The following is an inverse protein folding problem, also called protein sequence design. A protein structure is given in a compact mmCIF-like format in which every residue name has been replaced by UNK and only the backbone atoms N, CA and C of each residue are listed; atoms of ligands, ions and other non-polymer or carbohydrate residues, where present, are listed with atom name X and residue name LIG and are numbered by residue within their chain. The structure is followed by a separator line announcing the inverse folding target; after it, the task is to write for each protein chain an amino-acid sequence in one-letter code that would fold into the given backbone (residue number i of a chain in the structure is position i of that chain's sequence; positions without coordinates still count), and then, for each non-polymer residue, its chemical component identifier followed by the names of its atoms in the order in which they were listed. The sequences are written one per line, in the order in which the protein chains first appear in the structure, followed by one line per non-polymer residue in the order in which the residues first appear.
data_IF_642747890374
#
_entry.id   IF_642747890374
#
_cell.length_a   1.000
_cell.length_b   1.000
_cell.length_c   1.000
_cell.angle_alpha   90.00
_cell.angle_beta   90.00
_cell.angle_gamma   90.00
#
_symmetry.space_group_name_H-M   'P 1'
#
loop_
_entity.id
_entity.type
_entity.pdbx_description
1 polymer ?
#
# COMPACT_ATOMS: atom_id res chain seq x y z
N UNK A 1 -9.44 -1.13 -6.87
CA UNK A 1 -9.80 -0.34 -5.98
C UNK A 1 -9.04 -0.71 -5.18
N UNK A 2 -7.91 0.09 -3.85
CA UNK A 2 -7.03 -0.24 -2.90
C UNK A 2 -7.78 0.72 -1.63
N UNK A 3 -6.67 0.40 -0.81
CA UNK A 3 -6.74 1.58 0.75
C UNK A 3 -5.69 1.68 0.87
N UNK A 4 -5.84 3.11 1.72
CA UNK A 4 -4.08 3.64 2.28
C UNK A 4 -4.51 4.31 3.51
N UNK A 5 -3.95 4.27 4.65
CA UNK A 5 -4.47 5.40 5.52
C UNK A 5 -3.08 6.31 6.04
N UNK A 6 -3.47 7.29 7.00
CA UNK A 6 -2.28 8.11 6.81
C UNK A 6 -0.82 7.58 8.23
N UNK A 7 0.27 7.71 7.64
CA UNK A 7 1.32 6.81 8.28
C UNK A 7 2.21 8.03 8.49
N UNK A 8 2.57 7.54 9.83
CA UNK A 8 3.79 8.36 10.03
C UNK A 8 5.21 8.22 9.32
N UNK A 9 6.42 9.08 9.68
CA UNK A 9 7.32 9.50 9.22
C UNK A 9 8.12 8.31 9.16
N UNK A 10 7.81 7.70 10.21
CA UNK A 10 9.01 6.44 10.91
C UNK A 10 8.27 5.07 9.72
N UNK A 11 6.88 5.20 9.95
CA UNK A 11 6.43 3.93 9.49
C UNK A 11 7.03 4.05 7.87
N UNK A 12 6.76 5.24 7.42
CA UNK A 12 7.00 5.69 6.19
C UNK A 12 8.49 5.49 5.66
N UNK A 13 9.62 5.72 6.38
CA UNK A 13 10.89 5.13 6.37
C UNK A 13 11.20 3.28 6.51
N UNK A 14 9.64 2.34 6.73
CA UNK A 14 9.89 1.02 6.99
C UNK A 14 10.18 0.59 5.24
N UNK A 15 10.44 -0.33 5.23
CA UNK A 15 10.57 -0.75 3.84
C UNK A 15 9.63 -2.06 3.25
N UNK A 16 8.81 -2.05 4.51
CA UNK A 16 7.94 -2.85 4.28
C UNK A 16 6.60 -2.44 4.64
N UNK A 17 6.46 -1.49 4.80
CA UNK A 17 5.58 -0.50 4.49
C UNK A 17 5.97 0.10 3.48
N UNK A 18 4.52 -0.21 2.57
CA UNK A 18 4.40 0.28 0.61
C UNK A 18 3.65 2.05 0.91
N UNK A 19 4.34 2.71 0.76
CA UNK A 19 3.53 3.98 0.29
C UNK A 19 2.82 3.70 -1.25
N UNK A 20 1.85 4.93 -1.17
CA UNK A 20 1.42 5.00 -2.35
C UNK A 20 0.87 6.74 -2.38
N UNK A 21 0.80 7.67 -3.88
CA UNK A 21 0.98 8.65 -4.02
C UNK A 21 -0.19 8.53 -4.86
N UNK A 22 -1.46 9.42 -5.16
CA UNK A 22 -2.37 9.87 -5.70
C UNK A 22 -3.02 10.79 -6.21
N UNK A 23 -3.66 11.02 -6.87
CA UNK A 23 -4.06 12.49 -7.28
C UNK A 23 -5.51 12.61 -6.79
N UNK A 24 -6.06 13.70 -6.65
CA UNK A 24 -7.07 14.53 -6.38
C UNK A 24 -8.28 13.61 -6.51
N UNK A 25 -8.42 13.11 -7.62
CA UNK A 25 -9.67 12.12 -7.55
C UNK A 25 -9.20 10.78 -7.19
N UNK A 26 -8.31 10.38 -6.35
CA UNK A 26 -8.16 8.52 -6.06
C UNK A 26 -7.92 7.82 -6.74
N UNK A 27 -7.21 8.64 -8.02
CA UNK A 27 -6.58 7.50 -8.79
C UNK A 27 -4.91 7.25 -8.19
N UNK A 28 -4.60 5.96 -7.98
CA UNK A 28 -3.13 6.16 -7.81
C UNK A 28 -2.02 6.57 -8.86
N UNK A 29 -1.01 7.09 -8.39
CA UNK A 29 -0.08 7.35 -9.21
C UNK A 29 0.94 6.66 -9.17
N UNK A 30 1.48 5.97 -8.32
CA UNK A 30 2.86 5.10 -7.85
C UNK A 30 2.70 4.24 -6.63
N UNK A 31 3.00 3.52 -6.50
CA UNK A 31 3.71 2.41 -5.20
C UNK A 31 5.09 2.21 -4.96
N UNK A 32 5.43 2.42 -4.06
CA UNK A 32 6.84 1.97 -3.46
C UNK A 32 7.28 1.79 -2.11
N UNK A 33 8.49 0.61 -2.24
CA UNK A 33 9.22 1.02 -0.46
C UNK A 33 9.97 2.12 -0.10
N UNK A 34 10.29 3.07 -1.26
CA UNK A 34 10.92 4.18 -0.98
C UNK A 34 9.95 4.99 -0.50
N UNK A 35 10.22 6.11 0.87
CA UNK A 35 9.38 7.26 0.92
C UNK A 35 9.00 8.05 0.11
N UNK A 36 7.51 8.32 -0.45
CA UNK A 36 7.10 8.67 -1.22
C UNK A 36 6.01 10.12 -0.74
N UNK A 37 5.36 10.55 -1.10
CA UNK A 37 6.81 11.44 -1.99
C UNK A 37 7.75 12.59 -1.31
N UNK A 38 8.50 12.32 -1.59
CA UNK A 38 9.63 13.11 -0.97
C UNK A 38 9.89 14.60 -1.00
N UNK A 39 9.76 14.89 0.10
CA UNK A 39 9.22 16.30 1.00
C UNK A 39 10.93 17.18 1.03
N UNK A 40 11.26 17.92 -0.73
CA UNK A 40 12.19 18.40 -0.44
C UNK A 40 13.10 19.33 0.59
N UNK A 41 11.91 19.97 1.39
CA UNK A 41 12.29 20.96 2.07
C UNK A 41 12.02 20.58 3.61
N UNK A 42 11.83 19.07 3.65
CA UNK A 42 11.28 18.70 4.86
C UNK A 42 10.29 18.84 5.61
N UNK A 43 9.20 19.76 5.27
CA UNK A 43 8.07 20.13 5.49
C UNK A 43 6.80 19.29 5.29
N UNK A 44 6.86 18.09 4.90
CA UNK A 44 6.00 16.93 4.75
C UNK A 44 5.19 16.72 5.94
N UNK A 45 3.88 16.49 6.29
CA UNK A 45 3.00 15.88 7.47
C UNK A 45 2.96 14.67 7.43
N UNK A 46 2.68 14.12 5.99
CA UNK A 46 1.84 13.24 5.91
C UNK A 46 2.25 12.24 4.59
N UNK A 47 2.41 10.75 5.05
CA UNK A 47 2.54 9.76 4.23
C UNK A 47 1.36 8.92 4.08
N UNK A 48 1.30 8.35 3.00
CA UNK A 48 0.05 7.10 3.15
C UNK A 48 0.82 5.88 2.63
N UNK A 49 0.65 5.46 3.80
CA UNK A 49 0.98 3.82 3.73
C UNK A 49 -0.43 2.87 2.79
N UNK A 50 0.16 1.98 1.62
CA UNK A 50 -0.97 1.35 1.46
C UNK A 50 -1.27 -0.21 2.29
N UNK A 51 -2.75 -0.18 2.19
CA UNK A 51 -2.93 -1.45 2.78
C UNK A 51 -3.32 -2.66 1.63
N UNK A 52 -3.16 -3.49 1.91
CA UNK A 52 -3.32 -4.63 0.87
C UNK A 52 -4.73 -5.46 0.86
N UNK A 53 -5.65 -4.34 0.65
CA UNK A 53 -7.09 -4.99 0.41
C UNK A 53 -7.51 -4.31 -0.77
N UNK A 54 -7.91 -5.22 -2.01
CA UNK A 54 -8.18 -4.81 -3.56
C UNK A 54 -9.43 -5.11 -3.43
N UNK A 55 -10.22 -4.39 -4.07
CA UNK A 55 -11.52 -4.79 -4.94
C UNK A 55 -11.33 -4.92 -6.39
N UNK A 56 -11.68 -5.64 -7.60
CA UNK A 56 -11.32 -5.93 -8.65
C UNK A 56 -12.74 -6.21 -9.57
N UNK A 57 -13.23 -5.56 -10.41
CA UNK A 57 -13.71 -6.28 -11.17
C UNK A 57 -13.75 -7.41 -12.26
N UNK A 58 -14.40 -8.47 -12.47
CA UNK A 58 -13.97 -9.50 -12.89
C UNK A 58 -12.88 -9.40 -14.48
N UNK A 59 -13.53 -8.64 -15.28
CA UNK A 59 -12.76 -8.54 -16.30
C UNK A 59 -11.20 -8.26 -15.98
N UNK A 60 -11.09 -6.79 -15.32
CA UNK A 60 -9.93 -6.70 -14.92
C UNK A 60 -9.12 -7.70 -14.42
N UNK A 61 -9.42 -8.12 -13.40
CA UNK A 61 -8.39 -9.63 -12.94
C UNK A 61 -7.98 -10.72 -13.76
N UNK A 62 -9.28 -11.10 -14.91
CA UNK A 62 -8.79 -12.08 -15.70
C UNK A 62 -7.54 -11.39 -16.50
N UNK A 63 -7.64 -10.07 -16.63
CA UNK A 63 -6.93 -9.32 -17.37
C UNK A 63 -5.29 -9.47 -16.75
N UNK A 64 -5.31 -8.69 -15.58
CA UNK A 64 -4.24 -8.62 -14.42
C UNK A 64 -3.46 -10.31 -14.75
N UNK A 65 -4.86 -11.24 -14.28
CA UNK A 65 -4.03 -12.59 -13.99
C UNK A 65 -3.27 -13.02 -15.30
N UNK A 66 -3.70 -12.95 -17.07
CA UNK A 66 -2.91 -12.68 -18.29
C UNK A 66 -1.53 -12.07 -18.25
N UNK A 67 -1.29 -10.95 -17.38
CA UNK A 67 -0.14 -10.17 -18.06
C UNK A 67 0.87 -11.15 -17.21
N UNK A 68 2.10 -10.88 -18.23
CA UNK A 68 3.68 -11.49 -17.01
C UNK A 68 3.95 -10.15 -16.53
N UNK A 69 5.22 -10.70 -15.19
CA UNK A 69 5.47 -9.85 -14.15
C UNK A 69 6.53 -8.57 -15.05
N UNK A 70 6.50 -7.54 -14.56
CA UNK A 70 6.33 -6.06 -14.97
C UNK A 70 7.67 -5.69 -14.64
N UNK A 71 8.47 -4.95 -15.13
CA UNK A 71 9.48 -4.10 -14.93
C UNK A 71 9.57 -3.63 -13.28
N UNK A 72 8.95 -2.68 -12.89
CA UNK A 72 8.83 -2.23 -11.77
C UNK A 72 8.10 -3.24 -10.58
N UNK A 73 7.32 -3.42 -11.08
CA UNK A 73 6.88 -4.70 -10.05
C UNK A 73 8.33 -5.77 -9.55
N UNK A 74 8.61 -6.37 -10.46
CA UNK A 74 10.22 -7.14 -10.52
C UNK A 74 11.36 -6.28 -9.48
N UNK A 75 11.21 -5.25 -9.49
CA UNK A 75 12.42 -3.77 -8.97
C UNK A 75 11.66 -3.62 -7.31
N UNK A 76 10.76 -3.72 -6.75
CA UNK A 76 9.65 -2.80 -5.95
C UNK A 76 9.25 -4.06 -5.06
N UNK A 77 8.93 -5.66 -6.10
CA UNK A 77 8.32 -6.30 -5.54
C UNK A 77 6.86 -6.20 -4.91
N UNK A 78 6.14 -5.31 -6.09
CA UNK A 78 4.86 -5.12 -5.92
C UNK A 78 3.92 -5.63 -7.09
N UNK A 79 2.74 -6.46 -6.94
CA UNK A 79 1.99 -6.94 -8.11
C UNK A 79 1.27 -5.74 -8.74
N UNK A 80 0.32 -4.99 -7.87
CA UNK A 80 -0.24 -3.75 -8.09
C UNK A 80 0.59 -2.67 -8.95
N UNK A 81 1.75 -3.08 -9.38
CA UNK A 81 2.66 -2.00 -10.00
C UNK A 81 2.66 -2.63 -11.50
N UNK A 82 2.55 -3.85 -11.82
CA UNK A 82 1.78 -4.49 -13.14
C UNK A 82 0.67 -3.72 -13.86
N UNK A 83 -0.52 -3.40 -12.93
CA UNK A 83 -1.53 -2.76 -13.60
C UNK A 83 -1.63 -1.38 -13.41
N UNK A 84 -0.22 -0.37 -12.86
CA UNK A 84 -0.17 0.37 -13.53
C UNK A 84 0.35 0.62 -15.20
N UNK A 85 1.60 -0.27 -15.10
CA UNK A 85 2.96 -0.50 -15.78
C UNK A 85 1.90 -0.42 -17.45
N UNK A 86 0.48 -1.01 -17.03
CA UNK A 86 -0.45 -1.58 -18.44
C UNK A 86 -1.43 -0.86 -18.37
N UNK A 87 -1.63 0.66 -17.93
CA UNK A 87 -2.28 1.37 -17.96
C UNK A 87 -3.75 1.37 -17.50
N UNK A 88 -3.60 -0.02 -16.56
CA UNK A 88 -4.55 -0.12 -15.80
C UNK A 88 -5.48 0.57 -14.62
N UNK A 89 -6.17 1.46 -14.41
CA UNK A 89 -6.74 2.80 -12.94
C UNK A 89 -6.36 1.61 -12.02
N UNK A 90 -5.59 2.34 -10.89
CA UNK A 90 -6.47 1.80 -9.49
C UNK A 90 -6.88 2.84 -8.53
N UNK A 91 -7.74 3.46 -8.04
CA UNK A 91 -8.16 3.83 -7.05
C UNK A 91 -7.95 3.90 -5.51
N UNK A 92 -7.95 5.04 -4.83
CA UNK A 92 -7.28 4.72 -3.70
C UNK A 92 -8.37 5.15 -2.83
N UNK A 93 -8.50 4.29 -1.78
CA UNK A 93 -9.60 4.91 -0.68
C UNK A 93 -8.90 5.40 0.96
N UNK A 94 -9.33 6.39 1.51
CA UNK A 94 -8.59 6.62 2.59
C UNK A 94 -8.98 6.18 3.70
N UNK A 95 -8.80 5.32 4.69
CA UNK A 95 -9.36 4.51 5.94
C UNK A 95 -8.62 5.23 6.87
N UNK A 96 -9.55 5.29 8.52
CA UNK A 96 -8.82 5.42 9.49
C UNK A 96 -8.46 4.16 10.40
N UNK A 97 -8.90 2.76 10.09
CA UNK A 97 -8.61 1.79 9.87
C UNK A 97 -7.31 1.39 10.27
N UNK A 98 -6.98 1.30 11.37
CA UNK A 98 -5.71 0.52 11.93
C UNK A 98 -5.39 -1.04 11.86
N UNK A 99 -5.12 -1.73 10.48
CA UNK A 99 -4.71 -2.75 10.59
C UNK A 99 -3.39 -3.44 11.20
N UNK A 100 -3.21 -4.57 11.55
CA UNK A 100 -2.18 -4.77 11.98
C UNK A 100 -1.82 -6.16 11.44
N UNK A 101 -0.39 -6.27 10.47
CA UNK A 101 -0.31 -7.20 10.13
C UNK A 101 0.40 -8.15 11.28
N UNK A 102 0.44 -9.52 11.04
CA UNK A 102 1.30 -10.21 11.42
C UNK A 102 2.27 -11.26 10.52
N UNK A 103 3.53 -10.52 10.38
CA UNK A 103 4.29 -10.98 9.21
C UNK A 103 5.96 -11.54 9.81
N UNK A 104 6.53 -11.33 11.41
CA UNK A 104 7.13 -12.15 12.25
C UNK A 104 6.83 -12.56 13.49
N UNK A 105 7.11 -13.71 14.42
CA UNK A 105 7.35 -14.16 15.54
C UNK A 105 6.88 -12.93 16.46
N UNK A 106 7.70 -11.78 16.50
CA UNK A 106 7.33 -10.82 17.07
C UNK A 106 6.09 -10.29 17.27
N UNK A 107 5.29 -9.95 16.27
CA UNK A 107 3.70 -9.31 15.99
C UNK A 107 2.89 -10.08 16.86
N UNK A 108 3.51 -11.75 17.23
CA UNK A 108 2.32 -12.14 18.40
C UNK A 108 2.00 -12.11 19.36
N UNK A 109 2.82 -11.50 19.93
CA UNK A 109 3.03 -10.79 21.02
C UNK A 109 2.24 -9.79 21.49
N UNK A 110 2.31 -8.67 20.37
CA UNK A 110 1.29 -7.71 20.46
C UNK A 110 0.30 -8.02 20.25
N UNK A 111 -0.19 -9.49 19.11
CA UNK A 111 -1.77 -9.57 19.40
C UNK A 111 -2.09 -10.46 20.01
N UNK A 112 -1.39 -11.23 21.01
CA UNK A 112 -2.43 -11.72 22.00
C UNK A 112 -2.99 -10.93 22.99
N UNK A 113 -1.95 -9.65 23.13
CA UNK A 113 -2.56 -8.56 24.28
C UNK A 113 -3.63 -7.95 23.54
N UNK A 114 -3.94 -7.51 22.21
CA UNK A 114 -5.25 -7.07 21.75
C UNK A 114 -6.20 -8.27 22.12
N UNK A 115 -6.18 -9.53 21.53
CA UNK A 115 -7.04 -10.65 21.60
C UNK A 115 -7.49 -10.17 23.22
N UNK A 116 -6.91 -10.60 23.93
CA UNK A 116 -7.49 -10.31 25.93
C UNK A 116 -7.42 -8.96 26.32
N UNK A 117 -7.93 -8.18 25.72
CA UNK A 117 -8.11 -7.06 25.95
C UNK A 117 -9.65 -7.07 25.10
N UNK A 118 -9.60 -7.68 24.31
CA UNK A 118 -11.50 -7.88 23.71
C UNK A 118 -12.62 -8.71 24.25
N UNK A 119 -12.01 -9.93 25.55
CA UNK A 119 -12.49 -10.68 26.28
C UNK A 119 -12.88 -10.02 27.30
#
# INVERSE_FOLDING_TARGET
TTLARIISKKEAADINQVKVVFSKTGRALYFSRSPIPCYRDGKGKSFFGHIGLYAFRMKTLIKFVSLGPSSLETAEKLEQLRLLENDIPIHVVITEHKSIGVDSPEDIKTILKILDKKR
#
